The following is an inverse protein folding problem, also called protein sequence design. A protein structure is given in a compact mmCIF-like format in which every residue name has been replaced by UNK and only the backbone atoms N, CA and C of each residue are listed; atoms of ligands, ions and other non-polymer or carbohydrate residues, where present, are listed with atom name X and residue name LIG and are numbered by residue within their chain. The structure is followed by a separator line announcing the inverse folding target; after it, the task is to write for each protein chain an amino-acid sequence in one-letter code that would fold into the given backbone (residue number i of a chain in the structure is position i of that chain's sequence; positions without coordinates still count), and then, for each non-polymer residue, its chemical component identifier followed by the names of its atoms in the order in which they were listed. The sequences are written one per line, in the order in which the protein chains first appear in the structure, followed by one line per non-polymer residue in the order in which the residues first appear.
data_IF_309110984320
#
_entry.id   IF_309110984320
#
_cell.length_a   1.000
_cell.length_b   1.000
_cell.length_c   1.000
_cell.angle_alpha   90.00
_cell.angle_beta   90.00
_cell.angle_gamma   90.00
#
_symmetry.space_group_name_H-M   'P 1'
#
loop_
_entity.id
_entity.type
_entity.pdbx_description
1 polymer ?
#
# COMPACT_ATOMS: atom_id res chain seq x y z
N UNK A 1 32.31 -28.63 -8.32
CA UNK A 1 31.89 -27.34 -8.51
C UNK A 1 30.30 -26.81 -8.04
N UNK A 2 29.94 -26.95 -7.31
CA UNK A 2 28.97 -26.41 -6.19
C UNK A 2 27.80 -25.15 -7.06
N UNK A 3 28.50 -24.51 -7.85
CA UNK A 3 28.31 -23.46 -8.13
C UNK A 3 27.22 -23.64 -9.40
N UNK A 4 27.30 -24.47 -9.90
CA UNK A 4 26.44 -24.22 -11.18
C UNK A 4 25.08 -25.14 -10.85
N UNK A 5 25.11 -26.25 -9.53
CA UNK A 5 23.83 -26.62 -8.95
C UNK A 5 22.62 -25.45 -8.58
N UNK A 6 23.00 -24.60 -7.90
CA UNK A 6 22.40 -23.36 -7.77
C UNK A 6 22.03 -22.49 -8.49
N UNK A 7 22.47 -22.03 -9.45
CA UNK A 7 22.42 -21.18 -10.52
C UNK A 7 21.31 -21.80 -11.38
N UNK A 8 21.85 -23.12 -11.97
CA UNK A 8 20.22 -24.30 -12.52
C UNK A 8 18.80 -24.09 -11.16
N UNK A 9 18.97 -24.61 -10.73
CA UNK A 9 17.99 -24.23 -9.65
C UNK A 9 17.11 -22.81 -9.79
N UNK A 10 17.93 -22.08 -9.23
CA UNK A 10 16.81 -20.69 -9.45
C UNK A 10 16.63 -19.92 -10.89
N UNK A 11 17.05 -20.60 -12.17
CA UNK A 11 16.93 -20.80 -13.28
C UNK A 11 15.24 -20.88 -13.49
N UNK A 12 15.42 -22.59 -13.20
CA UNK A 12 13.72 -23.87 -13.22
C UNK A 12 13.31 -22.83 -12.21
N UNK A 13 13.40 -21.95 -11.04
CA UNK A 13 12.79 -21.23 -10.16
C UNK A 13 11.71 -20.05 -11.02
N UNK A 14 12.76 -19.37 -11.37
CA UNK A 14 12.43 -18.48 -12.32
C UNK A 14 11.24 -18.91 -13.67
N UNK A 15 12.07 -19.58 -14.28
CA UNK A 15 10.99 -20.35 -15.52
C UNK A 15 9.83 -20.58 -14.84
N UNK A 16 9.58 -21.40 -13.97
CA UNK A 16 8.11 -21.60 -13.17
C UNK A 16 7.39 -20.22 -12.82
N UNK A 17 7.36 -19.42 -12.31
CA UNK A 17 7.30 -17.80 -11.88
C UNK A 17 6.77 -17.56 -13.58
N UNK A 18 7.70 -17.43 -14.85
CA UNK A 18 7.04 -17.05 -16.39
C UNK A 18 6.11 -17.58 -16.38
N UNK A 19 6.12 -18.96 -16.57
CA UNK A 19 4.80 -19.66 -17.00
C UNK A 19 3.49 -19.81 -16.44
N UNK A 20 3.69 -19.68 -15.37
CA UNK A 20 2.69 -19.35 -14.32
C UNK A 20 1.97 -17.74 -14.72
N UNK A 21 2.75 -16.95 -14.67
CA UNK A 21 2.01 -15.68 -15.31
C UNK A 21 1.96 -15.42 -16.65
N UNK A 22 2.21 -16.57 -17.53
CA UNK A 22 1.61 -16.85 -18.91
C UNK A 22 0.51 -17.37 -18.77
N UNK A 23 -0.75 -18.09 -18.17
CA UNK A 23 -1.63 -18.83 -17.70
C UNK A 23 -2.44 -17.25 -17.54
N UNK A 24 -2.21 -16.80 -16.71
CA UNK A 24 -3.13 -15.46 -16.06
C UNK A 24 -3.86 -14.53 -17.20
N UNK A 25 -5.23 -14.07 -16.55
CA UNK A 25 -6.04 -13.01 -17.75
C UNK A 25 -5.31 -11.93 -17.43
N UNK A 26 -4.72 -11.57 -19.24
CA UNK A 26 -3.93 -10.24 -18.74
C UNK A 26 -5.19 -9.26 -18.38
N UNK A 27 -5.96 -9.23 -19.03
CA UNK A 27 -6.92 -7.85 -18.70
C UNK A 27 -7.24 -7.48 -17.35
N UNK A 28 -7.78 -8.48 -16.12
CA UNK A 28 -7.76 -8.52 -15.14
C UNK A 28 -5.99 -8.69 -14.02
N UNK A 29 -5.54 -9.30 -14.56
CA UNK A 29 -4.20 -9.02 -13.90
C UNK A 29 -2.92 -8.35 -14.25
N UNK A 30 -3.07 -7.56 -15.32
CA UNK A 30 -1.75 -6.80 -16.12
C UNK A 30 -1.20 -5.93 -15.19
N UNK A 31 -1.39 -5.42 -13.89
CA UNK A 31 -1.24 -4.75 -12.97
C UNK A 31 -0.47 -5.08 -11.93
N UNK A 32 -0.40 -6.51 -11.23
CA UNK A 32 0.16 -7.45 -10.53
C UNK A 32 1.21 -8.22 -11.59
N UNK A 33 1.22 -8.68 -12.68
CA UNK A 33 1.84 -8.95 -13.38
C UNK A 33 3.08 -8.56 -13.68
N UNK A 34 2.60 -6.88 -14.49
CA UNK A 34 3.87 -6.24 -14.51
C UNK A 34 4.68 -5.39 -13.48
N UNK A 35 3.69 -5.91 -11.71
CA UNK A 35 4.71 -5.82 -10.76
C UNK A 35 5.82 -6.75 -9.87
N UNK A 36 5.17 -8.02 -10.68
CA UNK A 36 5.99 -9.48 -10.41
C UNK A 36 6.71 -9.22 -10.97
N UNK A 37 7.02 -8.95 -12.33
CA UNK A 37 8.24 -8.91 -13.61
C UNK A 37 9.16 -7.66 -13.24
N UNK A 38 9.11 -6.92 -12.44
CA UNK A 38 9.53 -5.33 -12.02
C UNK A 38 10.13 -6.36 -11.05
N UNK A 39 10.39 -6.69 -10.42
CA UNK A 39 11.55 -7.25 -9.14
C UNK A 39 12.23 -8.03 -9.84
N UNK A 40 13.81 -7.43 -9.16
CA UNK A 40 14.79 -8.58 -9.22
C UNK A 40 15.81 -8.72 -8.10
N UNK A 41 15.73 -10.06 -7.74
CA UNK A 41 15.65 -10.85 -8.65
C UNK A 41 14.19 -11.56 -8.49
N UNK A 42 13.22 -12.33 -9.73
CA UNK A 42 11.83 -12.36 -9.62
C UNK A 42 11.59 -13.20 -8.40
N UNK A 43 10.16 -12.72 -7.60
CA UNK A 43 9.86 -13.45 -6.40
C UNK A 43 9.65 -15.19 -6.90
N UNK A 44 9.75 -15.61 -5.73
CA UNK A 44 9.61 -17.30 -6.01
C UNK A 44 7.87 -17.59 -6.42
N UNK A 45 7.60 -18.69 -7.16
CA UNK A 45 6.49 -18.96 -7.37
C UNK A 45 4.74 -18.91 -6.30
N UNK A 46 5.31 -18.94 -4.71
CA UNK A 46 3.77 -19.22 -3.91
C UNK A 46 4.32 -17.36 -3.54
N UNK A 47 4.92 -16.45 -3.49
CA UNK A 47 5.10 -15.04 -3.74
C UNK A 47 4.13 -14.36 -4.48
N UNK A 48 4.77 -15.21 -6.07
CA UNK A 48 4.00 -14.64 -7.21
C UNK A 48 2.50 -15.17 -6.73
N UNK A 49 2.23 -16.07 -6.76
CA UNK A 49 0.32 -16.75 -6.02
C UNK A 49 0.19 -15.31 -5.22
N UNK A 50 0.88 -15.66 -3.92
CA UNK A 50 -0.25 -14.92 -3.47
C UNK A 50 -0.21 -12.67 -3.57
N UNK A 51 0.56 -12.65 -4.45
CA UNK A 51 0.23 -11.47 -5.02
C UNK A 51 -0.76 -11.88 -5.77
N UNK A 52 -1.01 -12.41 -6.75
CA UNK A 52 -2.42 -12.39 -7.74
C UNK A 52 -3.45 -12.73 -6.40
N UNK A 53 -3.77 -13.30 -5.70
CA UNK A 53 -4.71 -13.35 -4.77
C UNK A 53 -5.27 -12.26 -3.96
N UNK A 54 -4.27 -11.55 -3.67
CA UNK A 54 -4.26 -10.06 -3.44
C UNK A 54 -4.46 -9.29 -4.30
N UNK A 55 -4.29 -9.52 -5.41
CA UNK A 55 -5.24 -8.16 -6.66
C UNK A 55 -6.17 -8.83 -6.86
N UNK A 56 -6.51 -10.11 -7.03
CA UNK A 56 -8.24 -10.76 -7.07
C UNK A 56 -9.14 -10.12 -6.01
N UNK A 57 -8.73 -10.01 -4.36
CA UNK A 57 -9.08 -9.66 -3.59
C UNK A 57 -10.00 -8.18 -3.82
N UNK A 58 -8.80 -7.67 -3.86
CA UNK A 58 -9.29 -5.88 -4.08
C UNK A 58 -9.68 -5.68 -5.11
N UNK A 59 -9.95 -6.46 -6.29
CA UNK A 59 -10.61 -6.40 -7.95
C UNK A 59 -11.92 -6.17 -7.39
N UNK A 60 -12.36 -7.49 -6.32
CA UNK A 60 -13.78 -7.65 -6.20
C UNK A 60 -14.27 -6.65 -5.52
N UNK A 61 -13.52 -6.25 -4.20
CA UNK A 61 -13.85 -4.84 -3.35
C UNK A 61 -14.25 -3.49 -4.18
N UNK A 62 -13.14 -3.25 -5.74
CA UNK A 62 -13.42 -2.15 -6.23
C UNK A 62 -14.60 -2.18 -7.21
N UNK A 63 -15.03 -3.36 -7.43
CA UNK A 63 -15.95 -3.60 -8.45
C UNK A 63 -17.64 -3.31 -7.22
N UNK A 64 -17.41 -3.37 -6.36
CA UNK A 64 -18.51 -3.07 -5.52
C UNK A 64 -18.22 -1.66 -4.95
N UNK A 65 -17.18 -1.06 -5.11
CA UNK A 65 -17.11 0.54 -5.24
C UNK A 65 -16.56 1.59 -6.20
N UNK A 66 -17.58 1.75 -6.91
CA UNK A 66 -17.31 2.90 -7.79
C UNK A 66 -18.60 3.46 -8.61
N UNK A 67 -18.48 4.76 -8.80
CA UNK A 67 -17.61 5.98 -8.81
C UNK A 67 -17.98 6.99 -7.38
N UNK A 68 -17.30 7.00 -6.91
CA UNK A 68 -17.17 8.42 -5.99
C UNK A 68 -16.27 8.41 -5.10
N UNK A 69 -14.97 9.02 -5.30
CA UNK A 69 -14.12 9.28 -4.90
C UNK A 69 -12.62 8.40 -4.63
N UNK A 70 -11.80 8.22 -6.34
CA UNK A 70 -10.55 7.69 -6.43
C UNK A 70 -9.50 8.65 -6.24
N UNK A 71 -9.55 8.99 -4.96
CA UNK A 71 -8.15 9.59 -3.86
C UNK A 71 -7.84 8.88 -3.17
N UNK A 72 -7.15 7.39 -3.02
CA UNK A 72 -7.03 6.82 -2.01
C UNK A 72 -6.38 5.35 -2.56
N UNK A 73 -5.47 5.51 -3.65
CA UNK A 73 -4.63 4.44 -3.65
C UNK A 73 -4.08 5.18 -2.92
N UNK A 74 -3.16 4.43 -1.28
CA UNK A 74 -2.73 4.94 -0.66
C UNK A 74 -1.37 4.77 -0.91
N UNK A 75 -0.17 5.60 -0.71
CA UNK A 75 0.34 6.62 0.34
C UNK A 75 0.82 5.31 0.74
N UNK A 76 2.04 4.68 0.47
CA UNK A 76 3.34 4.30 1.43
C UNK A 76 4.20 4.73 0.07
N UNK A 77 4.50 6.01 0.49
CA UNK A 77 6.09 6.89 0.66
C UNK A 77 5.52 7.80 1.40
N UNK A 78 6.12 7.51 2.35
CA UNK A 78 7.04 8.23 3.65
C UNK A 78 7.95 8.97 2.78
N UNK A 79 7.66 10.32 2.69
CA UNK A 79 8.87 11.57 2.28
C UNK A 79 7.74 12.73 2.83
N UNK A 80 8.01 13.09 3.58
CA UNK A 80 8.61 14.42 4.48
C UNK A 80 8.20 15.30 3.28
N UNK A 81 7.32 16.17 3.92
CA UNK A 81 7.06 17.82 3.80
C UNK A 81 6.94 18.35 2.94
N UNK A 82 5.91 18.82 2.33
CA UNK A 82 5.64 20.31 1.98
C UNK A 82 4.64 20.68 1.60
N UNK A 83 3.31 21.06 2.19
CA UNK A 83 2.32 21.88 1.47
C UNK A 83 1.32 22.39 2.70
N UNK A 84 1.74 23.99 2.46
CA UNK A 84 1.16 24.80 2.89
C UNK A 84 0.70 24.75 4.13
N UNK A 85 1.17 25.14 5.25
CA UNK A 85 0.84 25.37 6.59
C UNK A 85 -0.16 26.70 7.21
N UNK A 86 -0.58 27.08 6.25
CA UNK A 86 -1.42 28.71 6.25
C UNK A 86 -2.54 28.76 6.74
N UNK A 87 -3.41 27.53 6.78
CA UNK A 87 -4.82 27.61 6.81
C UNK A 87 -5.49 26.47 7.90
N UNK A 88 -4.49 25.85 8.97
CA UNK A 88 -5.01 25.22 10.43
C UNK A 88 -5.34 26.02 11.17
N UNK A 89 -6.47 26.20 11.92
CA UNK A 89 -7.19 27.02 12.90
C UNK A 89 -5.97 26.55 14.01
N UNK A 90 -5.82 27.72 14.28
CA UNK A 90 -4.33 27.49 15.79
C UNK A 90 -5.38 28.03 16.75
N UNK A 91 -4.88 27.27 17.88
CA UNK A 91 -5.75 27.61 19.16
C UNK A 91 -5.22 28.48 19.89
N UNK A 92 -5.82 29.52 20.18
CA UNK A 92 -5.22 30.88 20.89
C UNK A 92 -4.72 31.06 22.21
N UNK A 93 -5.55 29.51 23.13
CA UNK A 93 -5.17 29.24 23.99
C UNK A 93 -3.91 28.23 24.22
N UNK A 94 -3.66 27.03 24.12
CA UNK A 94 -2.75 26.23 23.52
C UNK A 94 -1.87 26.58 22.62
N UNK A 95 -1.86 27.40 21.80
CA UNK A 95 -1.11 27.68 20.34
C UNK A 95 -1.27 26.33 19.25
N UNK A 96 -1.81 24.94 19.94
CA UNK A 96 -1.64 23.96 19.03
C UNK A 96 -2.89 24.23 17.90
N UNK A 97 -1.77 23.68 16.52
CA UNK A 97 -2.47 23.66 15.34
C UNK A 97 -3.93 22.54 15.33
N UNK A 98 -5.10 22.85 14.52
CA UNK A 98 -6.28 21.72 14.52
C UNK A 98 -7.03 21.60 15.34
N UNK A 99 -7.58 22.72 16.23
CA UNK A 99 -8.40 22.77 16.97
C UNK A 99 -8.93 24.45 17.04
N UNK A 100 -9.91 24.74 17.76
CA UNK A 100 -10.27 26.59 18.19
C UNK A 100 -10.34 26.43 19.41
N UNK A 101 -10.45 27.72 19.83
CA UNK A 101 -10.49 27.70 21.47
C UNK A 101 -11.44 27.02 22.25
N UNK A 102 -12.23 27.40 21.69
CA UNK A 102 -14.00 26.25 22.31
C UNK A 102 -13.44 25.12 22.08
N UNK A 103 -13.05 24.59 21.40
CA UNK A 103 -12.51 23.12 21.68
C UNK A 103 -10.96 22.77 22.31
N UNK A 104 -10.15 23.39 22.87
CA UNK A 104 -9.14 23.33 23.41
C UNK A 104 -9.67 22.37 24.83
N UNK A 105 -8.72 21.42 24.81
CA UNK A 105 -9.14 19.73 25.67
C UNK A 105 -8.63 20.64 27.26
N UNK A 106 -7.67 21.76 26.95
CA UNK A 106 -7.03 22.26 28.34
C UNK A 106 -8.22 23.22 28.93
N UNK A 107 -9.09 23.51 28.31
CA UNK A 107 -10.43 24.46 28.86
C UNK A 107 -12.02 23.90 28.61
N UNK A 108 -11.87 22.42 27.73
CA UNK A 108 -13.39 22.16 27.60
C UNK A 108 -12.88 20.65 28.65
N UNK A 109 -11.77 21.07 29.45
CA UNK A 109 -11.47 19.27 30.24
C UNK A 109 -11.38 18.24 29.05
N UNK A 110 -10.71 17.59 29.55
CA UNK A 110 -10.39 16.36 28.83
C UNK A 110 -11.25 15.40 28.84
N UNK A 111 -11.62 14.39 27.89
CA UNK A 111 -13.17 13.21 28.20
C UNK A 111 -12.67 11.96 29.24
N UNK A 112 -13.45 11.54 29.66
CA UNK A 112 -13.38 10.55 31.01
C UNK A 112 -12.70 9.30 30.20
N UNK A 113 -12.16 9.55 29.00
CA UNK A 113 -11.41 8.02 28.08
C UNK A 113 -9.83 8.35 27.70
N UNK A 114 -9.56 9.86 28.06
CA UNK A 114 -8.08 10.19 27.62
C UNK A 114 -6.98 9.27 28.20
N UNK A 115 -7.18 9.21 29.20
CA UNK A 115 -6.41 8.09 30.10
C UNK A 115 -6.48 7.16 29.90
N UNK A 116 -6.12 5.93 28.73
CA UNK A 116 -5.45 4.77 28.47
C UNK A 116 -4.15 4.96 27.32
#
# INVERSE_FOLDING_TARGET
LPICGKAMASMLEQEKVHQFLMGLDNKKFNTVRSNILSQEPLPSLNKAYAAVIREESQLQFTQLIEPRNTIERAAFKATSQNRSSSNRPKCSHCQKLRHEQHQCYELVRYPPWWDD
#
